data_IF_414567692621
#
_entry.id   IF_414567692621
#
_cell.length_a   1.000
_cell.length_b   1.000
_cell.length_c   1.000
_cell.angle_alpha   90.00
_cell.angle_beta   90.00
_cell.angle_gamma   90.00
#
_symmetry.space_group_name_H-M   'P 1'
#
loop_
_entity.id
_entity.type
_entity.pdbx_description
1 polymer ?
#
# COMPACT_ATOMS: atom_id res chain seq x y z
N UNK A 1 -5.72 50.00 14.52
CA UNK A 1 -6.99 49.49 14.93
C UNK A 1 -7.72 48.67 13.60
N UNK A 2 -7.43 47.97 12.88
CA UNK A 2 -8.09 47.32 11.97
C UNK A 2 -9.59 46.83 11.44
N UNK A 3 -10.12 47.85 10.76
CA UNK A 3 -11.78 47.20 10.69
C UNK A 3 -12.02 45.90 10.97
N UNK A 4 -12.78 45.34 11.12
CA UNK A 4 -13.58 43.96 11.21
C UNK A 4 -13.51 43.57 10.15
N UNK A 5 -14.02 43.86 8.72
CA UNK A 5 -14.62 43.41 7.69
C UNK A 5 -13.05 43.25 6.84
N UNK A 6 -11.96 43.75 6.92
CA UNK A 6 -10.70 43.24 6.41
C UNK A 6 -10.61 42.00 6.84
N UNK A 7 -10.44 41.62 8.12
CA UNK A 7 -10.19 40.05 9.13
C UNK A 7 -11.24 39.20 8.25
N UNK A 8 -12.56 39.59 8.44
CA UNK A 8 -13.60 38.82 7.67
C UNK A 8 -13.01 38.42 6.11
N UNK A 9 -13.10 39.36 5.61
CA UNK A 9 -12.39 38.98 3.88
C UNK A 9 -11.33 37.86 4.18
N UNK A 10 -10.09 38.42 3.97
CA UNK A 10 -8.78 37.64 4.84
C UNK A 10 -9.16 36.17 4.79
N UNK A 11 -10.20 35.84 5.92
CA UNK A 11 -10.53 34.92 6.56
C UNK A 11 -11.29 33.82 5.30
N UNK A 12 -12.30 34.64 5.00
CA UNK A 12 -13.14 33.92 3.69
C UNK A 12 -12.04 33.34 2.48
N UNK A 13 -11.08 34.73 1.96
CA UNK A 13 -10.51 34.21 1.09
C UNK A 13 -9.24 32.87 1.10
N UNK A 14 -8.79 32.68 2.56
CA UNK A 14 -8.07 31.83 3.35
C UNK A 14 -8.62 30.46 2.69
N UNK A 15 -10.09 30.42 3.69
CA UNK A 15 -10.72 29.18 3.43
C UNK A 15 -10.78 28.66 2.13
N UNK A 16 -11.43 29.58 0.92
CA UNK A 16 -11.43 29.40 -0.30
C UNK A 16 -10.17 28.73 -0.80
N UNK A 17 -9.24 29.26 -0.40
CA UNK A 17 -8.23 28.71 -1.41
C UNK A 17 -7.64 27.20 -0.47
N UNK A 18 -7.85 27.93 1.00
CA UNK A 18 -7.61 25.80 1.36
C UNK A 18 -8.63 24.93 0.45
N UNK A 19 -10.29 25.29 0.57
CA UNK A 19 -10.78 24.72 0.04
C UNK A 19 -10.33 23.77 -1.71
N UNK A 20 -9.87 25.31 -2.40
CA UNK A 20 -9.06 24.66 -3.35
C UNK A 20 -8.21 23.70 -3.75
N UNK A 21 -6.83 23.77 -2.96
CA UNK A 21 -6.12 23.10 -2.16
C UNK A 21 -6.41 21.38 -2.47
N UNK A 22 -7.82 21.50 -1.28
CA UNK A 22 -8.20 20.26 -0.86
C UNK A 22 -8.79 19.70 -2.09
N UNK A 23 -9.35 20.49 -2.97
CA UNK A 23 -9.67 19.29 -4.42
C UNK A 23 -9.29 18.98 -4.87
N UNK A 24 -8.08 19.39 -5.42
CA UNK A 24 -7.48 19.31 -6.14
C UNK A 24 -6.15 18.19 -5.29
N UNK A 25 -6.15 17.80 -4.31
CA UNK A 25 -5.47 17.22 -3.37
C UNK A 25 -6.74 15.67 -3.48
N UNK A 26 -7.72 15.85 -3.32
CA UNK A 26 -8.61 14.98 -3.60
C UNK A 26 -8.34 14.07 -4.94
N UNK A 27 -8.25 15.18 -6.42
CA UNK A 27 -8.51 14.50 -7.58
C UNK A 27 -7.28 13.87 -7.58
N UNK A 28 -6.03 14.60 -7.19
CA UNK A 28 -4.57 13.87 -7.08
C UNK A 28 -4.82 12.49 -6.57
N UNK A 29 -5.24 12.29 -5.49
CA UNK A 29 -5.61 10.66 -4.87
C UNK A 29 -6.32 9.75 -5.47
N UNK A 30 -7.31 10.68 -6.35
CA UNK A 30 -8.22 10.01 -7.12
C UNK A 30 -7.69 9.57 -8.31
N UNK A 31 -6.98 9.82 -9.04
CA UNK A 31 -5.84 9.60 -10.07
C UNK A 31 -5.07 8.89 -9.39
N UNK A 32 -4.19 8.95 -8.75
CA UNK A 32 -3.39 7.68 -8.23
C UNK A 32 -4.17 6.54 -8.15
N UNK A 33 -4.99 6.61 -7.20
CA UNK A 33 -6.19 5.38 -6.92
C UNK A 33 -6.42 4.75 -8.07
N UNK A 34 -6.82 5.18 -9.08
CA UNK A 34 -7.16 4.77 -10.63
C UNK A 34 -5.85 3.93 -11.03
N UNK A 35 -4.95 4.92 -10.97
CA UNK A 35 -3.35 4.36 -11.97
C UNK A 35 -3.12 2.90 -11.07
N UNK A 36 -3.14 3.09 -9.67
CA UNK A 36 -3.03 1.36 -9.28
C UNK A 36 -3.87 0.72 -9.54
N UNK A 37 -4.98 1.19 -9.80
CA UNK A 37 -5.92 -0.12 -9.81
C UNK A 37 -5.71 -0.42 -11.37
N UNK A 38 -5.47 0.56 -12.42
CA UNK A 38 -5.39 -0.20 -13.70
C UNK A 38 -3.95 -1.17 -13.49
N UNK A 39 -2.91 -1.10 -12.81
CA UNK A 39 -1.67 -1.33 -12.65
C UNK A 39 -1.64 -2.77 -12.12
N UNK A 40 -2.59 -2.33 -11.15
CA UNK A 40 -3.04 -4.10 -10.80
C UNK A 40 -3.44 -4.83 -11.19
N UNK A 41 -4.69 -4.39 -12.33
CA UNK A 41 -5.66 -4.85 -13.21
C UNK A 41 -4.70 -5.85 -14.17
N UNK A 42 -3.89 -4.93 -14.55
CA UNK A 42 -2.37 -5.55 -15.94
C UNK A 42 -1.44 -6.26 -15.13
N UNK A 43 -0.99 -6.49 -13.66
CA UNK A 43 -0.64 -7.23 -13.51
C UNK A 43 -1.20 -8.27 -13.38
N UNK A 44 -2.63 -8.47 -13.20
CA UNK A 44 -3.06 -9.91 -12.61
C UNK A 44 -3.37 -10.28 -14.33
N UNK A 45 -3.60 -9.55 -15.47
CA UNK A 45 -3.97 -10.16 -16.91
C UNK A 45 -2.79 -10.61 -17.14
N UNK A 46 -1.69 -10.18 -17.05
CA UNK A 46 -0.46 -10.33 -17.17
C UNK A 46 0.38 -11.72 -16.99
N UNK A 47 -0.59 -12.54 -16.54
CA UNK A 47 -0.05 -13.88 -15.63
C UNK A 47 0.86 -13.96 -14.62
N UNK A 48 1.15 -13.27 -14.48
CA UNK A 48 2.53 -13.05 -13.07
C UNK A 48 2.04 -13.69 -12.02
N UNK A 49 2.27 -14.97 -11.76
CA UNK A 49 2.68 -15.98 -11.04
C UNK A 49 3.18 -15.36 -10.35
N UNK A 50 2.99 -13.86 -9.44
CA UNK A 50 2.91 -13.40 -7.99
C UNK A 50 3.15 -14.54 -7.30
N UNK A 51 2.36 -15.04 -7.19
CA UNK A 51 2.19 -16.53 -5.95
C UNK A 51 2.91 -17.29 -6.01
N UNK A 52 3.39 -18.03 -7.14
CA UNK A 52 5.25 -18.52 -7.30
C UNK A 52 6.53 -17.94 -7.54
N UNK A 53 6.54 -15.98 -7.20
CA UNK A 53 7.56 -15.43 -7.17
C UNK A 53 7.43 -14.86 -5.36
N UNK A 54 8.92 -14.68 -4.49
CA UNK A 54 9.24 -13.91 -3.78
C UNK A 54 8.75 -12.54 -3.96
N UNK A 55 7.65 -12.46 -2.91
CA UNK A 55 7.01 -10.71 -3.11
C UNK A 55 8.45 -9.54 -2.46
N UNK A 56 9.24 -9.87 -1.89
CA UNK A 56 10.62 -9.39 -1.70
C UNK A 56 11.23 -8.90 -2.37
N UNK A 57 12.13 -10.00 -3.40
CA UNK A 57 12.79 -9.76 -4.04
C UNK A 57 12.27 -9.93 -5.55
N UNK A 58 11.17 -10.59 -5.48
CA UNK A 58 10.56 -10.53 -7.49
C UNK A 58 11.51 -11.12 -8.05
N UNK A 59 12.64 -11.94 -7.51
CA UNK A 59 13.53 -12.87 -8.17
C UNK A 59 13.88 -14.29 -8.23
N UNK A 60 13.40 -14.73 -7.14
CA UNK A 60 13.16 -15.81 -6.46
C UNK A 60 11.51 -16.61 -7.58
N UNK A 61 11.72 -17.27 -8.09
CA UNK A 61 10.70 -18.24 -8.17
C UNK A 61 10.61 -19.54 -7.17
N UNK A 62 9.49 -20.11 -6.87
CA UNK A 62 9.00 -20.96 -6.20
C UNK A 62 8.64 -21.75 -7.20
N UNK A 63 8.89 -23.41 -6.66
CA UNK A 63 8.79 -24.29 -7.24
C UNK A 63 7.41 -25.37 -6.42
N UNK A 64 6.29 -25.98 -6.61
CA UNK A 64 5.39 -26.58 -5.54
C UNK A 64 5.35 -26.20 -4.05
N UNK A 65 4.92 -24.50 -4.06
CA UNK A 65 4.85 -24.36 -3.44
C UNK A 65 5.92 -23.97 -1.81
N UNK A 66 7.30 -24.01 -2.48
CA UNK A 66 8.56 -24.20 -1.43
C UNK A 66 8.47 -22.49 -1.31
N UNK A 67 7.69 -22.35 -0.09
CA UNK A 67 8.28 -20.61 0.41
C UNK A 67 7.56 -20.00 1.72
N UNK A 68 8.12 -19.31 2.47
CA UNK A 68 8.17 -19.02 3.81
C UNK A 68 7.04 -17.69 3.69
N UNK A 69 5.85 -18.28 4.21
CA UNK A 69 4.84 -17.32 4.45
C UNK A 69 4.65 -16.34 5.97
N UNK A 70 5.04 -14.77 6.00
CA UNK A 70 5.07 -13.97 7.25
C UNK A 70 3.98 -13.77 7.77
N UNK A 71 3.78 -13.99 9.10
CA UNK A 71 3.10 -14.48 10.25
C UNK A 71 2.46 -12.81 10.02
N UNK A 72 3.01 -11.65 10.03
CA UNK A 72 2.44 -10.19 10.39
C UNK A 72 1.95 -9.93 8.68
N UNK A 73 2.56 -9.62 7.66
CA UNK A 73 2.19 -9.69 6.24
C UNK A 73 1.36 -10.43 5.39
N UNK A 74 1.39 -11.31 5.64
CA UNK A 74 0.84 -12.61 5.09
C UNK A 74 1.20 -12.65 3.83
N UNK A 75 2.51 -12.73 3.57
CA UNK A 75 3.00 -12.16 2.23
C UNK A 75 4.13 -13.68 1.57
N UNK A 76 4.74 -14.03 0.88
CA UNK A 76 5.20 -14.84 0.41
C UNK A 76 6.97 -14.91 0.42
N UNK A 77 7.68 -14.94 0.69
CA UNK A 77 9.21 -15.04 0.98
C UNK A 77 9.94 -16.12 1.06
N UNK A 78 11.02 -15.84 0.11
CA UNK A 78 12.29 -17.23 -0.20
C UNK A 78 12.78 -17.22 1.06
N UNK A 79 13.83 -17.92 1.50
CA UNK A 79 14.47 -18.43 2.58
C UNK A 79 15.83 -17.36 2.39
N UNK A 80 15.80 -16.61 1.47
CA UNK A 80 16.85 -15.03 1.66
C UNK A 80 16.45 -14.31 2.10
N UNK A 81 14.81 -13.95 1.82
CA UNK A 81 14.68 -12.67 2.33
C UNK A 81 13.40 -13.04 3.46
N UNK A 82 13.14 -14.25 4.01
CA UNK A 82 12.77 -14.16 5.24
C UNK A 82 13.09 -15.63 6.13
N UNK A 83 13.30 -15.63 7.42
CA UNK A 83 13.48 -16.77 8.25
C UNK A 83 12.84 -17.00 9.23
N UNK A 84 12.80 -18.09 9.47
CA UNK A 84 11.59 -19.11 10.32
C UNK A 84 11.71 -18.64 11.71
N UNK A 85 11.45 -17.63 12.25
CA UNK A 85 11.64 -17.09 13.49
C UNK A 85 10.60 -18.60 14.62
N UNK A 86 11.02 -19.43 15.46
CA UNK A 86 10.60 -20.21 16.20
C UNK A 86 10.16 -19.24 17.62
N UNK A 87 8.68 -18.75 18.05
CA UNK A 87 8.61 -17.90 19.00
C UNK A 87 8.23 -19.18 19.58
N UNK A 88 8.72 -19.77 21.10
CA UNK A 88 8.32 -20.66 21.55
C UNK A 88 7.36 -20.48 22.62
N UNK A 89 6.11 -21.04 21.59
CA UNK A 89 5.00 -21.00 22.53
C UNK A 89 3.86 -22.18 21.56
N UNK A 90 4.15 -23.24 22.68
CA UNK A 90 3.51 -24.81 22.20
C UNK A 90 2.10 -24.74 21.43
N UNK A 91 2.46 -24.66 19.99
CA UNK A 91 1.55 -25.12 19.01
C UNK A 91 1.26 -26.62 18.29
N UNK A 92 0.65 -27.09 18.92
CA UNK A 92 0.43 -28.62 18.74
C UNK A 92 0.19 -28.82 17.09
N UNK A 93 1.18 -29.55 16.74
CA UNK A 93 0.64 -29.78 15.06
C UNK A 93 0.05 -30.77 14.87
N UNK A 94 -1.35 -30.54 14.11
CA UNK A 94 -2.17 -31.49 13.32
C UNK A 94 -1.89 -31.40 12.30
N UNK A 95 -1.75 -32.75 11.93
CA UNK A 95 -1.37 -33.12 10.77
C UNK A 95 -1.84 -32.87 9.16
#
# INVERSE_FOLDING_TARGET
>A
MFPPYIIYTHVTIIAANELGRFRRKQDEVQNLEESIRQRSEQQKKAGVELDATCHICLKTKFADGVGHVCNYCNIRCCARCGGKVTLRSNKLTVE
#
